data_IF_382039486964
#
_entry.id   IF_382039486964
#
_cell.length_a   1.000
_cell.length_b   1.000
_cell.length_c   1.000
_cell.angle_alpha   90.00
_cell.angle_beta   90.00
_cell.angle_gamma   90.00
#
_symmetry.space_group_name_H-M   'P 1'
#
loop_
_entity.id
_entity.type
_entity.pdbx_description
1 polymer ?
#
# COMPACT_ATOMS: atom_id res chain seq x y z
N UNK A 1 -32.43 20.80 15.79
CA UNK A 1 -31.47 20.80 15.40
C UNK A 1 -31.20 19.57 14.32
N UNK A 2 -31.75 19.26 12.92
CA UNK A 2 -31.87 18.28 11.86
C UNK A 2 -30.04 17.58 11.71
N UNK A 3 -30.19 16.78 12.36
CA UNK A 3 -28.70 16.10 12.52
C UNK A 3 -28.44 15.82 10.98
N UNK A 4 -27.44 16.07 9.86
CA UNK A 4 -27.23 15.69 8.96
C UNK A 4 -26.91 14.39 8.30
N UNK A 5 -27.32 13.10 7.69
CA UNK A 5 -26.80 12.09 7.82
C UNK A 5 -25.52 11.64 7.73
N UNK A 6 -24.70 11.25 8.56
CA UNK A 6 -22.98 10.71 7.85
C UNK A 6 -23.13 10.05 7.10
N UNK A 7 -22.50 10.65 6.35
CA UNK A 7 -22.56 9.86 4.89
C UNK A 7 -21.66 8.57 5.46
N UNK A 8 -22.25 7.65 4.88
CA UNK A 8 -21.48 6.28 5.07
C UNK A 8 -20.40 5.93 4.10
N UNK A 9 -19.40 5.51 4.21
CA UNK A 9 -18.03 5.35 3.61
C UNK A 9 -18.84 4.26 3.11
N UNK A 10 -17.93 4.13 1.81
CA UNK A 10 -18.62 3.01 0.74
C UNK A 10 -17.84 1.72 0.68
N UNK A 11 -18.29 0.90 0.86
CA UNK A 11 -17.08 -0.72 0.66
C UNK A 11 -16.91 -1.14 -0.24
N UNK A 12 -15.48 -1.13 -0.25
CA UNK A 12 -15.18 -1.86 -1.60
C UNK A 12 -15.11 -3.53 -0.90
N UNK A 13 -14.90 -4.82 -2.10
CA UNK A 13 -14.30 -5.53 -2.39
C UNK A 13 -12.98 -5.61 -1.73
N UNK A 14 -11.86 -7.20 -1.10
CA UNK A 14 -10.46 -7.16 -0.65
C UNK A 14 -10.10 -6.22 -3.01
N UNK A 15 -8.74 -6.42 -2.61
CA UNK A 15 -7.93 -6.13 -3.64
C UNK A 15 -7.88 -4.52 -3.94
N UNK A 16 -8.23 -3.77 -3.52
CA UNK A 16 -8.33 -1.91 -3.08
C UNK A 16 -7.24 -1.77 -2.26
N UNK A 17 -6.05 -1.62 -2.69
CA UNK A 17 -4.73 -1.50 -2.27
C UNK A 17 -4.29 0.15 -1.97
N UNK A 18 -4.11 0.65 -0.97
CA UNK A 18 -3.50 1.95 -1.20
C UNK A 18 -1.92 1.77 -0.49
N UNK A 19 -0.56 2.45 -1.60
CA UNK A 19 0.35 2.59 -1.52
C UNK A 19 0.85 4.07 -1.07
N UNK A 20 1.88 4.11 -0.34
CA UNK A 20 2.44 5.21 0.15
C UNK A 20 4.53 4.50 0.65
N UNK A 21 5.19 5.17 0.43
CA UNK A 21 6.60 5.82 0.82
C UNK A 21 6.40 6.26 2.06
N UNK A 22 7.98 5.71 2.61
CA UNK A 22 8.07 6.58 4.11
C UNK A 22 9.59 6.49 4.13
N UNK A 23 10.24 7.28 4.51
CA UNK A 23 11.64 7.25 4.85
C UNK A 23 11.83 6.56 6.00
N UNK A 24 12.90 5.92 6.35
CA UNK A 24 13.52 5.39 7.78
C UNK A 24 15.24 5.27 7.25
N UNK A 25 15.67 5.46 8.41
CA UNK A 25 17.15 5.14 8.51
C UNK A 25 17.29 3.85 9.45
N UNK A 26 18.84 3.19 9.19
CA UNK A 26 19.89 2.28 10.03
C UNK A 26 20.69 3.44 10.11
N UNK A 27 21.99 2.56 10.85
CA UNK A 27 23.39 3.42 11.34
C UNK A 27 24.30 3.33 9.67
N UNK A 28 23.83 2.46 8.90
CA UNK A 28 24.56 2.53 7.52
C UNK A 28 23.79 3.20 6.32
N UNK A 29 22.72 4.14 7.03
CA UNK A 29 22.42 4.91 5.88
C UNK A 29 20.84 5.11 5.99
N UNK A 30 20.42 6.19 5.31
CA UNK A 30 18.89 5.69 4.66
C UNK A 30 18.33 4.74 3.38
N UNK A 31 17.27 4.21 4.31
CA UNK A 31 16.32 3.64 3.42
C UNK A 31 14.59 4.16 3.31
N UNK A 32 14.45 3.61 2.03
CA UNK A 32 12.36 4.26 1.66
C UNK A 32 11.72 2.54 1.71
N UNK A 33 10.81 3.05 2.53
CA UNK A 33 9.87 2.10 3.12
C UNK A 33 8.91 1.78 1.94
N UNK A 34 8.76 1.02 1.14
CA UNK A 34 6.67 1.04 0.50
C UNK A 34 5.95 0.29 1.21
N UNK A 35 5.03 0.80 1.73
CA UNK A 35 3.98 0.21 1.83
C UNK A 35 2.52 0.31 1.40
N UNK A 36 2.03 -0.82 1.55
CA UNK A 36 0.91 -1.32 0.40
C UNK A 36 -0.22 -1.90 1.40
N UNK A 37 -1.09 -1.24 1.72
CA UNK A 37 -2.42 -1.68 2.61
C UNK A 37 -3.82 -2.19 1.93
N UNK A 38 -3.98 -3.47 2.29
CA UNK A 38 -5.93 -3.64 0.96
C UNK A 38 -7.06 -3.00 2.13
N UNK A 39 -7.73 -1.93 1.83
CA UNK A 39 -8.76 -1.32 2.07
C UNK A 39 -9.62 -2.05 2.94
N UNK A 40 -9.74 -3.07 2.91
CA UNK A 40 -10.95 -4.34 3.16
C UNK A 40 -10.17 -5.49 4.44
N UNK A 41 -9.51 -5.76 3.88
CA UNK A 41 -9.00 -7.21 4.01
C UNK A 41 -7.46 -6.61 5.52
N UNK A 42 -7.35 -5.72 5.45
CA UNK A 42 -6.19 -4.71 5.96
C UNK A 42 -5.01 -5.96 6.01
N UNK A 43 -4.66 -6.74 4.82
CA UNK A 43 -3.50 -6.93 4.68
C UNK A 43 -2.79 -6.10 4.31
N UNK A 44 -1.24 -6.50 5.00
CA UNK A 44 -0.21 -5.35 4.64
C UNK A 44 0.99 -6.36 3.98
N UNK A 45 1.57 -5.81 2.41
CA UNK A 45 2.96 -5.70 1.82
C UNK A 45 3.98 -4.50 2.51
N UNK A 46 5.06 -5.07 2.36
CA UNK A 46 6.55 -3.82 2.58
C UNK A 46 7.19 -4.35 2.09
N UNK A 47 8.13 -3.51 1.50
CA UNK A 47 9.60 -3.55 1.00
C UNK A 47 10.47 -2.43 1.90
N UNK A 48 11.78 -2.60 1.69
CA UNK A 48 12.45 -1.35 2.04
C UNK A 48 13.89 -2.04 0.57
N UNK A 49 13.89 -0.46 0.23
CA UNK A 49 14.68 -0.26 -1.22
C UNK A 49 15.63 0.67 -0.63
N UNK A 50 16.31 0.76 -1.40
CA UNK A 50 17.73 1.76 -1.28
C UNK A 50 17.53 3.50 -2.32
N UNK A 51 16.61 3.44 -3.12
CA UNK A 51 16.14 4.39 -3.71
C UNK A 51 14.55 4.26 -4.03
N UNK A 52 14.13 5.46 -3.92
CA UNK A 52 12.29 5.50 -4.33
C UNK A 52 12.55 6.25 -5.79
N UNK A 53 12.38 5.63 -7.13
CA UNK A 53 11.93 5.95 -8.51
C UNK A 53 11.03 5.13 -9.02
N UNK A 54 10.50 5.48 -10.08
CA UNK A 54 9.45 5.07 -10.74
C UNK A 54 9.79 3.58 -11.44
N UNK A 55 10.72 3.10 -10.64
CA UNK A 55 11.50 1.62 -11.47
C UNK A 55 11.13 0.55 -9.98
N UNK A 56 11.65 1.08 -9.29
CA UNK A 56 11.58 0.52 -7.83
C UNK A 56 10.14 0.42 -7.21
N UNK A 57 9.23 1.70 -7.70
CA UNK A 57 7.53 1.62 -7.63
C UNK A 57 6.71 0.67 -8.38
N UNK A 58 7.22 0.44 -9.34
CA UNK A 58 6.73 -0.48 -10.66
C UNK A 58 7.09 -2.08 -10.32
N UNK A 59 8.38 -1.94 -9.52
CA UNK A 59 8.28 -3.24 -8.96
C UNK A 59 8.27 -3.81 -7.71
N UNK A 60 7.69 -2.79 -6.63
CA UNK A 60 7.01 -2.99 -5.82
C UNK A 60 5.43 -3.69 -5.80
N UNK A 61 5.26 -2.95 -7.15
CA UNK A 61 3.55 -3.16 -7.05
C UNK A 61 3.58 -4.89 -8.37
N UNK A 62 4.76 -5.25 -8.72
CA UNK A 62 4.63 -6.71 -9.61
C UNK A 62 4.58 -7.76 -8.15
N UNK A 63 5.91 -7.34 -6.89
CA UNK A 63 6.12 -8.26 -5.97
C UNK A 63 4.77 -7.98 -5.41
N UNK A 64 3.83 -6.95 -5.10
CA UNK A 64 2.93 -7.19 -4.46
C UNK A 64 1.64 -7.79 -5.20
N UNK A 65 1.65 -7.61 -6.67
CA UNK A 65 0.59 -8.94 -7.05
C UNK A 65 0.88 -10.20 -6.91
N UNK A 66 2.65 -10.48 -6.94
CA UNK A 66 2.64 -11.78 -6.77
C UNK A 66 2.58 -12.56 -5.35
N UNK A 67 2.72 -11.58 -4.47
CA UNK A 67 2.53 -11.92 -2.60
C UNK A 67 0.67 -11.93 -2.65
N UNK A 68 0.15 -11.42 -2.71
CA UNK A 68 -1.27 -11.62 -2.73
C UNK A 68 -2.55 -12.61 -3.41
N UNK A 69 -2.52 -13.56 -3.05
CA UNK A 69 -3.63 -14.61 -3.80
C UNK A 69 -5.17 -14.25 -4.64
N UNK A 70 -5.19 -13.29 -4.11
CA UNK A 70 -6.59 -12.57 -5.37
C UNK A 70 -6.24 -11.22 -5.79
N UNK A 71 -7.47 -10.81 -6.97
CA UNK A 71 -6.71 -9.93 -7.89
C UNK A 71 -6.86 -8.70 -7.53
N UNK A 72 -6.04 -7.69 -7.88
CA UNK A 72 -6.01 -6.27 -6.92
C UNK A 72 -6.86 -5.95 -8.17
N UNK A 73 -7.96 -4.71 -8.20
CA UNK A 73 -8.27 -3.88 -8.88
C UNK A 73 -7.87 -2.74 -9.31
N UNK A 74 -7.83 -2.16 -7.89
CA UNK A 74 -7.76 -0.87 -7.37
C UNK A 74 -6.22 -0.18 -6.89
N UNK A 75 -5.47 0.30 -7.04
CA UNK A 75 -4.20 0.95 -5.93
C UNK A 75 -4.64 2.48 -6.62
N UNK A 76 -4.70 2.60 -5.00
CA UNK A 76 -4.47 4.44 -4.75
C UNK A 76 -3.34 4.57 -4.32
N UNK A 77 -2.68 5.91 -4.89
CA UNK A 77 -1.29 6.22 -4.30
C UNK A 77 -1.25 7.85 -4.30
N UNK A 78 -0.59 8.54 -3.42
CA UNK A 78 -0.11 10.05 -3.66
C UNK A 78 0.22 10.23 -4.83
N UNK A 79 0.63 11.68 -5.13
CA UNK A 79 0.91 11.93 -6.07
C UNK A 79 2.56 12.27 -6.77
N UNK A 80 3.23 11.68 -5.84
CA UNK A 80 4.93 11.26 -5.95
C UNK A 80 5.34 11.23 -7.30
N UNK A 81 6.15 11.65 -7.66
CA UNK A 81 7.29 11.49 -8.82
C UNK A 81 7.07 9.65 -9.06
N UNK A 82 7.24 9.11 -8.51
CA UNK A 82 7.44 7.41 -8.42
C UNK A 82 6.50 7.01 -9.10
N UNK A 83 4.83 7.52 -8.72
CA UNK A 83 3.76 6.77 -9.20
C UNK A 83 3.15 7.93 -10.66
N UNK A 84 3.60 9.27 -10.34
CA UNK A 84 3.35 10.06 -11.46
C UNK A 84 3.61 11.17 -12.39
N UNK A 85 3.45 11.58 -13.33
CA UNK A 85 4.26 12.68 -13.67
C UNK A 85 4.29 13.95 -12.62
N UNK A 86 4.77 15.02 -12.77
CA UNK A 86 5.04 16.74 -11.89
C UNK A 86 3.92 16.89 -13.22
N UNK A 87 3.36 18.21 -12.57
CA UNK A 87 2.39 18.56 -13.13
C UNK A 87 2.96 19.75 -14.44
N UNK A 88 4.20 20.22 -14.54
CA UNK A 88 4.91 20.26 -15.86
C UNK A 88 5.20 19.69 -16.88
N UNK A 89 5.07 18.46 -16.24
CA UNK A 89 5.14 17.22 -18.05
C UNK A 89 3.83 17.14 -18.35
N UNK A 90 2.21 17.21 -17.66
CA UNK A 90 1.28 16.92 -17.91
C UNK A 90 0.95 17.78 -19.37
N UNK A 91 1.27 19.49 -19.30
CA UNK A 91 0.93 20.51 -19.58
C UNK A 91 1.56 20.94 -21.34
N UNK A 92 2.69 19.82 -21.17
CA UNK A 92 3.29 20.41 -22.61
C UNK A 92 2.82 19.05 -23.77
N UNK A 93 3.43 19.71 -24.93
CA UNK A 93 3.19 18.81 -26.37
C UNK A 93 3.27 17.31 -26.19
N UNK A 94 4.14 17.15 -25.45
CA UNK A 94 4.84 15.76 -25.50
C UNK A 94 3.91 15.05 -23.82
N UNK A 95 2.97 15.27 -23.46
CA UNK A 95 2.00 15.07 -22.33
C UNK A 95 1.12 14.02 -23.06
N UNK A 96 1.22 14.10 -24.13
CA UNK A 96 -0.39 13.62 -24.41
C UNK A 96 0.91 11.68 -24.96
N UNK A 97 1.61 11.76 -25.04
CA UNK A 97 2.19 10.60 -25.84
C UNK A 97 3.00 9.75 -24.35
N UNK A 98 3.28 10.45 -23.42
CA UNK A 98 4.12 9.53 -22.40
C UNK A 98 2.79 9.05 -21.54
N UNK A 99 3.16 7.88 -20.99
CA UNK A 99 2.07 7.01 -19.85
C UNK A 99 3.28 6.67 -18.59
N UNK A 100 2.92 7.32 -17.69
CA UNK A 100 3.82 6.83 -16.52
C UNK A 100 4.25 5.64 -16.62
N UNK A 101 5.51 4.97 -16.21
CA UNK A 101 5.75 3.38 -16.21
C UNK A 101 5.19 3.42 -14.86
N UNK A 102 4.53 3.30 -13.91
CA UNK A 102 3.38 2.87 -12.87
C UNK A 102 2.22 2.77 -13.47
N UNK A 103 1.51 3.16 -13.94
CA UNK A 103 0.48 3.45 -15.31
C UNK A 103 0.51 2.01 -15.81
N UNK A 104 1.30 2.15 -17.02
CA UNK A 104 1.39 1.22 -17.53
C UNK A 104 1.46 -0.11 -17.22
N UNK A 105 2.10 -0.55 -15.96
CA UNK A 105 2.60 -1.70 -15.28
C UNK A 105 0.98 -2.12 -14.41
N UNK A 106 0.26 -0.85 -14.33
CA UNK A 106 -1.63 -1.20 -13.85
C UNK A 106 -2.40 -1.46 -14.86
N UNK A 107 -1.99 -0.44 -16.10
CA UNK A 107 -3.03 -1.31 -17.26
C UNK A 107 -2.75 -2.73 -18.03
N UNK A 108 -1.42 -3.22 -17.62
CA UNK A 108 -0.91 -4.62 -18.29
C UNK A 108 -1.74 -5.29 -17.52
N UNK A 109 -1.52 -5.09 -15.85
CA UNK A 109 -2.64 -6.02 -14.78
C UNK A 109 -3.79 -6.11 -14.83
N UNK A 110 -4.39 -5.03 -15.65
CA UNK A 110 -5.97 -4.47 -15.75
C UNK A 110 -6.74 -4.07 -14.19
N UNK A 111 -5.83 -3.06 -13.37
CA UNK A 111 -5.43 -2.31 -12.23
C UNK A 111 -5.81 -0.70 -12.35
N UNK A 112 -7.06 -0.38 -12.08
CA UNK A 112 -6.91 1.00 -12.22
C UNK A 112 -6.29 1.72 -10.72
N UNK A 113 -5.47 2.24 -11.76
CA UNK A 113 -4.23 3.34 -10.69
C UNK A 113 -5.32 4.71 -10.30
N UNK A 114 -5.40 5.07 -9.23
CA UNK A 114 -6.20 6.42 -8.67
C UNK A 114 -4.92 6.93 -7.78
N UNK A 115 -5.21 8.46 -7.89
CA UNK A 115 -4.27 9.42 -7.40
C UNK A 115 -5.00 9.83 -6.19
N UNK A 116 -4.42 10.41 -5.13
CA UNK A 116 -4.91 11.10 -3.88
C UNK A 116 -5.35 12.51 -4.64
N UNK A 117 -6.84 13.05 -4.19
CA UNK A 117 -7.16 14.01 -4.52
C UNK A 117 -6.22 15.07 -3.65
N UNK A 118 -5.54 16.68 -4.12
CA UNK A 118 -5.11 17.45 -3.56
C UNK A 118 -5.87 18.17 -2.36
N UNK A 119 -5.21 18.11 -1.78
CA UNK A 119 -5.74 18.95 0.02
C UNK A 119 -7.08 17.74 0.20
N UNK A 120 -7.27 16.44 0.23
CA UNK A 120 -7.95 15.89 0.87
C UNK A 120 -7.28 14.56 1.19
N UNK A 121 -6.44 14.80 2.88
CA UNK A 121 -5.12 13.82 3.20
C UNK A 121 -6.26 12.75 4.08
N UNK A 122 -7.71 12.70 4.21
CA UNK A 122 -8.24 11.79 4.28
C UNK A 122 -8.02 10.15 4.08
N UNK A 123 -8.27 10.66 2.92
CA UNK A 123 -8.13 9.15 1.78
C UNK A 123 -7.06 8.17 1.39
N UNK A 124 -6.17 8.76 1.87
CA UNK A 124 -4.65 7.90 2.21
C UNK A 124 -4.70 7.21 3.82
N UNK A 125 -5.36 7.95 4.91
CA UNK A 125 -5.69 8.00 6.25
C UNK A 125 -5.05 6.06 6.57
N UNK A 126 -5.17 5.11 5.89
CA UNK A 126 -5.18 3.85 6.82
C UNK A 126 -3.59 3.56 5.91
N UNK A 127 -3.19 3.43 4.74
CA UNK A 127 -1.62 3.57 4.88
C UNK A 127 -0.75 4.52 5.26
N UNK A 128 -0.82 6.02 5.57
CA UNK A 128 -0.51 6.97 6.49
C UNK A 128 -0.54 6.01 7.99
N UNK A 129 -1.32 5.33 8.41
CA UNK A 129 -1.59 4.83 9.62
C UNK A 129 -1.08 3.55 9.86
N UNK A 130 -0.70 2.81 8.66
CA UNK A 130 0.17 1.43 8.99
C UNK A 130 1.35 1.93 8.88
N UNK A 131 1.81 2.83 8.11
CA UNK A 131 2.76 3.55 8.35
C UNK A 131 3.93 3.66 9.72
N UNK A 132 2.85 4.60 10.50
CA UNK A 132 2.87 5.25 11.62
C UNK A 132 3.03 3.97 12.23
N UNK A 133 2.29 2.59 12.36
CA UNK A 133 1.99 1.61 13.17
C UNK A 133 3.73 1.11 12.89
N UNK A 134 3.99 0.73 11.83
CA UNK A 134 5.71 -0.05 11.18
C UNK A 134 6.55 0.87 11.83
N UNK A 135 6.69 2.15 11.79
CA UNK A 135 7.40 3.06 12.28
C UNK A 135 7.61 2.70 14.18
N UNK A 136 6.89 2.76 14.70
CA UNK A 136 6.55 2.46 15.92
C UNK A 136 7.19 1.53 16.62
N UNK A 137 6.99 0.43 15.69
CA UNK A 137 6.73 -0.89 16.27
C UNK A 137 9.18 -0.80 16.02
N UNK A 138 9.26 -0.46 15.24
CA UNK A 138 10.50 -0.34 14.49
C UNK A 138 11.61 0.82 14.76
N UNK A 139 11.60 1.32 13.47
CA UNK A 139 13.12 2.42 14.02
C UNK A 139 12.71 3.38 14.30
N UNK A 140 11.72 3.76 15.76
CA UNK A 140 11.14 4.98 16.74
C UNK A 140 11.20 4.10 18.23
N UNK A 141 11.54 2.63 17.91
CA UNK A 141 11.87 2.16 19.37
C UNK A 141 13.04 1.69 19.31
N UNK A 142 14.04 0.73 18.65
CA UNK A 142 15.13 0.39 18.11
C UNK A 142 15.82 0.71 17.49
N UNK A 143 17.14 0.88 17.95
CA UNK A 143 18.29 1.28 16.84
C UNK A 143 18.84 -0.29 16.27
N UNK A 144 18.77 0.25 14.79
CA UNK A 144 19.40 -0.52 14.09
C UNK A 144 21.03 -0.29 13.08
N UNK A 145 21.98 -1.67 13.53
CA UNK A 145 23.17 -1.22 12.82
C UNK A 145 23.18 -1.27 11.63
N UNK A 146 22.39 -2.11 10.86
CA UNK A 146 22.95 -2.76 9.62
C UNK A 146 20.95 -2.72 9.04
N UNK A 147 21.06 -2.79 7.51
CA UNK A 147 19.90 -2.65 7.00
C UNK A 147 19.02 -4.32 6.89
N UNK A 148 20.40 -4.84 7.30
CA UNK A 148 19.50 -6.67 7.05
C UNK A 148 18.75 -6.70 8.80
N UNK A 149 19.31 -6.04 9.89
CA UNK A 149 18.53 -6.38 10.79
C UNK A 149 17.26 -5.81 11.02
N UNK A 150 16.94 -4.21 10.17
CA UNK A 150 15.60 -3.30 10.02
C UNK A 150 14.88 -4.84 9.06
N UNK A 151 15.43 -5.29 7.59
CA UNK A 151 14.68 -6.23 7.12
C UNK A 151 14.12 -7.22 7.93
N UNK A 152 14.88 -8.03 8.71
CA UNK A 152 14.18 -9.14 9.12
C UNK A 152 13.53 -8.43 10.13
N UNK A 153 13.40 -7.80 10.91
CA UNK A 153 12.11 -7.49 12.21
C UNK A 153 11.20 -6.91 10.72
N UNK A 154 11.02 -5.90 10.75
CA UNK A 154 10.08 -5.85 9.62
C UNK A 154 9.10 -6.51 8.94
N UNK A 155 9.96 -7.90 8.25
CA UNK A 155 9.59 -9.26 8.15
C UNK A 155 8.65 -9.93 9.00
N UNK A 156 9.35 -9.86 10.33
CA UNK A 156 8.53 -10.20 11.60
C UNK A 156 7.52 -9.80 11.73
N UNK A 157 7.36 -8.29 11.54
CA UNK A 157 6.58 -7.77 12.55
C UNK A 157 5.53 -7.75 11.37
N UNK A 158 5.41 -8.17 9.96
CA UNK A 158 4.08 -7.50 8.93
C UNK A 158 3.72 -9.36 8.95
N UNK A 159 4.61 -10.00 9.26
CA UNK A 159 4.24 -11.65 9.53
C UNK A 159 2.72 -11.59 10.61
N UNK A 160 3.74 -10.97 11.89
CA UNK A 160 2.69 -11.29 12.72
C UNK A 160 1.56 -10.47 12.62
N UNK A 161 1.87 -9.03 11.64
CA UNK A 161 0.54 -8.34 11.66
C UNK A 161 -0.39 -9.35 11.28
N UNK A 162 -0.39 -9.94 10.08
CA UNK A 162 -1.11 -10.40 8.98
C UNK A 162 -1.30 -11.85 9.38
N UNK A 163 -1.12 -12.20 10.30
CA UNK A 163 -1.54 -13.91 10.51
C UNK A 163 -1.53 -14.38 11.72
N UNK A 164 -1.05 -13.35 12.73
CA UNK A 164 -1.39 -13.24 14.34
C UNK A 164 -2.33 -12.32 14.46
N UNK A 165 -2.33 -10.87 14.28
CA UNK A 165 -2.70 -9.58 14.95
C UNK A 165 -4.52 -9.87 14.72
N UNK A 166 -5.44 -9.75 15.84
CA UNK A 166 -6.52 -9.64 15.48
C UNK A 166 -6.98 -8.03 15.26
N UNK A 167 -7.77 -7.82 14.46
CA UNK A 167 -8.13 -6.42 14.30
C UNK A 167 -10.24 -6.30 14.58
N UNK A 168 -9.67 -4.89 15.56
CA UNK A 168 -11.80 -4.89 15.86
C UNK A 168 -12.38 -4.47 14.25
N UNK A 169 -11.96 -4.06 13.48
CA UNK A 169 -12.53 -3.55 11.80
C UNK A 169 -13.04 -4.59 11.53
N UNK A 170 -11.91 -5.95 11.34
CA UNK A 170 -12.42 -7.17 10.69
C UNK A 170 -13.30 -8.05 11.62
N UNK A 171 -13.74 -7.53 12.85
CA UNK A 171 -14.80 -8.53 13.97
C UNK A 171 -13.71 -9.35 14.56
N UNK A 172 -12.38 -9.12 14.68
CA UNK A 172 -11.76 -10.04 15.83
C UNK A 172 -10.95 -11.02 14.98
N UNK A 173 -11.30 -11.02 13.33
CA UNK A 173 -10.45 -11.96 12.40
C UNK A 173 -8.85 -11.41 12.52
N UNK A 174 -8.28 -11.85 11.90
CA UNK A 174 -6.53 -11.82 11.70
C UNK A 174 -6.76 -11.11 9.91
N UNK A 175 -6.40 -10.40 9.29
CA UNK A 175 -6.37 -10.06 7.99
C UNK A 175 -6.39 -11.17 7.19
N UNK A 176 -5.28 -12.17 7.29
CA UNK A 176 -5.57 -13.60 6.52
C UNK A 176 -6.86 -14.91 7.08
N UNK A 177 -7.03 -14.38 7.83
CA UNK A 177 -8.80 -14.72 8.36
C UNK A 177 -9.60 -14.63 7.77
N UNK A 178 -9.79 -13.24 7.79
CA UNK A 178 -10.59 -12.54 6.64
C UNK A 178 -10.53 -12.65 5.50
N UNK A 179 -9.06 -13.20 4.72
CA UNK A 179 -9.08 -13.26 3.74
C UNK A 179 -9.40 -15.01 3.07
N UNK A 180 -9.22 -15.41 3.95
CA UNK A 180 -9.93 -16.95 3.54
C UNK A 180 -10.90 -17.11 3.83
N UNK A 181 -12.04 -16.00 4.82
CA UNK A 181 -13.12 -16.08 5.21
C UNK A 181 -13.80 -15.58 3.41
N UNK A 182 -13.43 -14.72 2.98
CA UNK A 182 -13.94 -14.01 1.42
C UNK A 182 -13.52 -15.66 0.70
N UNK A 183 -12.31 -15.69 0.60
CA UNK A 183 -12.57 -17.27 -0.56
C UNK A 183 -13.06 -18.19 -0.66
N UNK A 184 -13.45 -18.57 0.85
CA UNK A 184 -15.14 -19.43 0.77
C UNK A 184 -16.24 -18.71 0.35
N UNK A 185 -16.59 -17.39 0.43
CA UNK A 185 -17.95 -16.92 0.01
C UNK A 185 -18.09 -16.10 -1.72
N UNK A 186 -16.54 -15.93 -2.18
CA UNK A 186 -16.28 -15.19 -3.99
C UNK A 186 -15.04 -15.62 -4.09
N UNK A 187 -14.88 -17.38 -4.61
CA UNK A 187 -13.84 -17.59 -4.63
C UNK A 187 -13.02 -17.35 -6.36
N UNK A 188 -14.42 -16.69 -7.24
CA UNK A 188 -13.58 -15.89 -7.90
C UNK A 188 -12.94 -14.77 -8.42
N UNK A 189 -13.07 -14.40 -6.64
CA UNK A 189 -12.07 -13.27 -6.56
C UNK A 189 -10.32 -13.46 -6.57
N UNK A 190 -10.09 -14.92 -6.81
CA UNK A 190 -8.85 -15.53 -6.33
C UNK A 190 -7.98 -16.04 -7.69
N UNK A 191 -6.95 -15.48 -6.99
CA UNK A 191 -5.85 -16.04 -8.62
C UNK A 191 -4.88 -17.51 -8.63
N UNK A 192 -5.62 -18.32 -7.76
CA UNK A 192 -5.09 -19.71 -7.10
C UNK A 192 -5.74 -20.90 -8.10
#
# INVERSE_FOLDING_TARGET
VISLPKKKFKRYPIGYFHIDIAEVHTAEGKLHLYVAIDRTSKFAFVQLVDKANRKTASAFLEALIAAVPYKINIVLTDNGIQFNFPPRYKEGPTATYMTHMFDMRCQENGIEHRLTKVRHPWTNGQVERMNRTIKEATVKRYHYDDHNQLRSHLTDFISAYNYARRLKTLSGLTPYEYICKIWTKEPERFTL
#
